data_IF_208996370278
#
_entry.id   IF_208996370278
#
_cell.length_a   1.000
_cell.length_b   1.000
_cell.length_c   1.000
_cell.angle_alpha   90.00
_cell.angle_beta   90.00
_cell.angle_gamma   90.00
#
_symmetry.space_group_name_H-M   'P 1'
#
loop_
_entity.id
_entity.type
_entity.pdbx_description
1 polymer ?
#
# COMPACT_ATOMS: atom_id res chain seq x y z
N UNK A 1 9.69 21.79 -5.86
CA UNK A 1 8.94 22.20 -6.73
C UNK A 1 9.19 21.56 -8.11
N UNK A 2 7.91 20.03 -7.77
CA UNK A 2 7.55 19.48 -9.13
C UNK A 2 7.35 20.22 -10.31
N UNK A 3 8.07 20.54 -10.81
CA UNK A 3 8.10 21.23 -12.58
C UNK A 3 6.26 21.30 -12.83
N UNK A 4 6.03 22.22 -13.55
CA UNK A 4 4.92 22.81 -14.26
C UNK A 4 5.11 22.00 -15.48
N UNK A 5 5.83 20.98 -15.73
CA UNK A 5 5.63 19.79 -16.76
C UNK A 5 3.89 18.88 -16.98
N UNK A 6 3.45 19.36 -18.13
CA UNK A 6 2.17 18.58 -18.51
C UNK A 6 1.95 17.16 -17.96
N UNK A 7 0.48 17.74 -17.34
CA UNK A 7 -0.13 15.98 -16.18
C UNK A 7 -0.20 15.19 -17.58
N UNK A 8 0.52 14.47 -18.58
CA UNK A 8 0.20 13.32 -18.92
C UNK A 8 1.51 12.15 -18.53
N UNK A 9 1.48 11.83 -16.70
CA UNK A 9 1.94 10.86 -16.71
C UNK A 9 1.53 9.34 -17.47
N UNK A 10 0.43 9.56 -18.45
CA UNK A 10 0.10 8.50 -19.70
C UNK A 10 0.34 9.07 -20.57
N UNK A 11 1.45 9.54 -21.39
CA UNK A 11 1.61 10.09 -22.40
C UNK A 11 1.09 9.49 -23.81
N UNK A 12 -0.31 9.85 -23.87
CA UNK A 12 -0.62 9.10 -25.26
C UNK A 12 0.30 9.06 -26.82
N UNK A 13 1.30 9.01 -26.54
CA UNK A 13 2.65 8.86 -27.52
C UNK A 13 3.24 7.22 -27.82
N UNK A 14 3.17 6.68 -26.99
CA UNK A 14 3.52 5.20 -26.77
C UNK A 14 2.38 4.05 -26.69
N UNK A 15 1.52 4.03 -27.57
CA UNK A 15 0.08 3.22 -27.29
C UNK A 15 0.55 1.41 -26.96
N UNK A 16 1.54 1.27 -26.86
CA UNK A 16 1.53 -0.36 -26.15
C UNK A 16 2.99 -0.89 -24.74
N UNK A 17 3.66 0.36 -24.88
CA UNK A 17 4.86 -0.46 -24.49
C UNK A 17 4.58 -0.70 -22.79
N UNK A 18 3.52 0.36 -22.09
CA UNK A 18 3.90 0.56 -20.69
C UNK A 18 2.60 0.34 -20.19
N UNK A 19 2.29 -1.33 -19.81
CA UNK A 19 0.40 -1.41 -19.82
C UNK A 19 0.68 -1.35 -17.83
N UNK A 20 -0.26 -0.31 -17.72
CA UNK A 20 -0.69 -0.30 -15.98
C UNK A 20 -1.54 -1.66 -15.98
N UNK A 21 -1.07 -1.83 -14.74
CA UNK A 21 -1.02 -3.55 -14.38
C UNK A 21 -3.08 -3.43 -14.44
N UNK A 22 -3.26 -2.81 -13.52
CA UNK A 22 -5.19 -2.93 -13.18
C UNK A 22 -5.86 -3.11 -14.52
N UNK A 23 -5.33 -2.02 -15.43
CA UNK A 23 -5.91 -1.73 -16.88
C UNK A 23 -5.29 -2.60 -17.70
N UNK A 24 -4.52 -3.62 -17.80
CA UNK A 24 -3.75 -4.61 -18.15
C UNK A 24 -5.33 -6.10 -17.81
N UNK A 25 -5.23 -6.04 -16.53
CA UNK A 25 -5.73 -7.25 -15.98
C UNK A 25 -7.70 -6.81 -16.24
N UNK A 26 -8.07 -5.82 -16.10
CA UNK A 26 -9.16 -5.34 -16.11
C UNK A 26 -9.55 -5.43 -17.81
N UNK A 27 -8.94 -5.33 -18.98
CA UNK A 27 -9.18 -5.97 -20.20
C UNK A 27 -9.12 -7.22 -20.52
N UNK A 28 -8.35 -8.16 -19.72
CA UNK A 28 -8.79 -9.58 -19.65
C UNK A 28 -10.08 -10.08 -18.92
N UNK A 29 -10.96 -9.43 -18.75
CA UNK A 29 -12.01 -9.47 -17.48
C UNK A 29 -12.14 -9.66 -16.28
N UNK A 30 -10.69 -9.41 -16.21
CA UNK A 30 -10.54 -9.49 -14.71
C UNK A 30 -11.18 -8.39 -13.65
N UNK A 31 -11.54 -8.65 -12.21
CA UNK A 31 -12.06 -8.00 -11.35
C UNK A 31 -10.72 -6.90 -11.02
N UNK A 32 -10.87 -5.90 -10.72
CA UNK A 32 -9.60 -5.01 -10.27
C UNK A 32 -9.63 -4.30 -9.13
N UNK A 33 -9.10 -4.34 -7.89
CA UNK A 33 -9.09 -4.07 -6.44
C UNK A 33 -7.83 -3.17 -5.53
N UNK A 34 -7.86 -1.95 -5.84
CA UNK A 34 -7.33 -1.54 -4.72
C UNK A 34 -7.58 -1.31 -3.44
N UNK A 35 -7.16 -1.58 -2.47
CA UNK A 35 -7.61 -1.55 -0.73
C UNK A 35 -6.28 -0.61 -0.01
N UNK A 36 -6.11 0.51 0.76
CA UNK A 36 -5.50 1.22 1.55
C UNK A 36 -6.04 2.34 2.04
N UNK A 37 -5.51 2.50 3.44
CA UNK A 37 -5.73 3.25 4.05
C UNK A 37 -4.78 4.69 3.62
N UNK A 38 -3.98 4.77 2.76
CA UNK A 38 -3.32 5.62 2.24
C UNK A 38 -4.26 6.80 1.82
N UNK A 39 -3.66 8.21 2.44
CA UNK A 39 -4.49 9.34 1.79
C UNK A 39 -3.93 9.82 0.75
N UNK A 40 -2.42 9.80 0.20
CA UNK A 40 -1.98 9.85 -0.87
C UNK A 40 -2.03 9.20 -2.27
N UNK A 41 -3.04 7.81 -1.68
CA UNK A 41 -3.73 7.54 -3.32
C UNK A 41 -4.86 8.34 -3.54
N UNK A 42 -5.47 9.43 -3.15
CA UNK A 42 -6.80 10.01 -2.91
C UNK A 42 -6.69 11.05 -3.11
N UNK A 43 -4.90 11.77 -2.91
CA UNK A 43 -4.93 12.74 -3.66
C UNK A 43 -3.98 13.00 -4.74
N UNK A 44 -3.08 11.69 -5.04
CA UNK A 44 -2.43 11.27 -6.21
C UNK A 44 -3.58 11.17 -7.25
N UNK A 45 -5.35 10.45 -6.90
CA UNK A 45 -6.53 10.06 -7.70
C UNK A 45 -6.69 11.39 -8.05
N UNK A 46 -7.17 12.61 -7.30
CA UNK A 46 -7.78 13.46 -7.24
C UNK A 46 -6.57 14.53 -8.32
N UNK A 47 -5.25 14.66 -7.94
CA UNK A 47 -4.55 15.20 -9.09
C UNK A 47 -4.43 14.73 -10.62
N UNK A 48 -4.94 13.33 -10.61
CA UNK A 48 -5.17 12.68 -11.73
C UNK A 48 -6.66 12.97 -12.31
N UNK A 49 -7.62 14.03 -11.87
CA UNK A 49 -8.61 13.79 -12.19
C UNK A 49 -9.71 12.47 -12.29
N UNK A 50 -9.52 11.44 -11.50
CA UNK A 50 -9.79 10.11 -11.18
C UNK A 50 -9.41 9.02 -12.05
N UNK A 51 -8.26 9.32 -12.99
CA UNK A 51 -7.52 8.52 -13.89
C UNK A 51 -6.76 7.58 -12.70
N UNK A 52 -6.58 7.32 -11.54
CA UNK A 52 -5.87 6.08 -11.28
C UNK A 52 -7.17 5.03 -10.31
N UNK A 53 -8.52 5.57 -9.85
CA UNK A 53 -9.50 4.80 -9.71
C UNK A 53 -10.66 4.63 -10.59
N UNK A 54 -10.06 4.85 -11.69
CA UNK A 54 -10.84 4.71 -13.01
C UNK A 54 -10.50 3.42 -13.65
N UNK A 55 -9.79 2.37 -13.49
CA UNK A 55 -9.37 1.29 -13.57
C UNK A 55 -9.03 0.36 -12.45
N UNK A 56 -9.87 0.43 -11.71
CA UNK A 56 -10.42 -0.02 -10.44
C UNK A 56 -12.03 -0.40 -10.15
N UNK A 57 -12.40 -1.45 -10.51
CA UNK A 57 -13.50 -2.14 -9.86
C UNK A 57 -13.85 -1.91 -8.77
N UNK A 58 -13.12 -2.13 -8.17
CA UNK A 58 -13.37 -1.51 -6.42
C UNK A 58 -11.83 -0.85 -5.43
N UNK A 59 -12.53 0.26 -5.42
CA UNK A 59 -11.07 1.24 -4.94
C UNK A 59 -11.45 1.40 -3.85
N UNK A 60 -10.90 1.04 -2.86
CA UNK A 60 -11.21 1.68 -1.39
C UNK A 60 -10.15 2.61 -0.72
N UNK A 61 -10.38 4.00 -0.32
CA UNK A 61 -9.29 4.08 0.66
C UNK A 61 -9.91 5.31 1.66
N UNK A 62 -10.94 6.09 1.49
CA UNK A 62 -11.51 6.99 1.94
C UNK A 62 -12.21 6.36 3.12
N UNK A 63 -13.25 5.05 2.95
CA UNK A 63 -13.67 4.25 3.28
C UNK A 63 -12.74 3.54 5.15
N UNK A 64 -11.52 3.42 4.53
CA UNK A 64 -10.71 3.17 6.15
C UNK A 64 -10.08 4.31 7.14
N UNK A 65 -10.33 5.90 6.52
CA UNK A 65 -9.76 6.57 7.16
C UNK A 65 -11.01 7.08 8.68
N UNK A 66 -11.19 6.79 9.78
CA UNK A 66 -11.81 6.83 10.82
C UNK A 66 -11.71 7.96 11.45
N UNK A 67 -10.87 8.85 11.32
CA UNK A 67 -10.46 10.12 11.93
C UNK A 67 -9.48 10.69 10.72
N UNK A 68 -10.59 11.73 9.80
CA UNK A 68 -10.21 12.66 9.28
C UNK A 68 -9.03 13.80 9.49
N UNK A 69 -8.80 14.10 10.52
CA UNK A 69 -7.89 14.47 10.96
C UNK A 69 -6.74 14.46 11.43
N UNK A 70 -6.58 13.00 11.94
CA UNK A 70 -5.61 12.52 12.00
C UNK A 70 -5.24 10.58 11.42
N UNK A 71 -5.87 10.65 9.79
CA UNK A 71 -5.91 9.69 9.00
C UNK A 71 -4.83 8.30 9.09
N UNK A 72 -3.64 8.35 9.59
CA UNK A 72 -2.96 7.85 9.86
C UNK A 72 -2.71 6.63 10.64
N UNK A 73 -3.22 7.25 11.85
CA UNK A 73 -4.20 6.76 13.12
C UNK A 73 -5.18 5.89 13.73
N UNK A 74 -5.23 5.47 12.47
CA UNK A 74 -6.33 4.36 12.33
C UNK A 74 -5.87 2.74 11.24
N UNK A 75 -5.86 2.05 12.71
CA UNK A 75 -5.51 0.73 12.01
C UNK A 75 -6.88 0.55 11.05
N UNK A 76 -6.22 0.07 10.02
CA UNK A 76 -7.32 -0.34 8.60
C UNK A 76 -7.11 -2.21 8.16
N UNK A 77 -6.60 -2.51 8.67
CA UNK A 77 -6.32 -3.91 7.97
C UNK A 77 -7.32 -5.12 8.50
N UNK A 78 -8.15 -4.25 9.45
CA UNK A 78 -9.92 -5.79 9.87
C UNK A 78 -10.35 -5.44 9.05
N UNK A 79 -10.95 -4.05 8.65
CA UNK A 79 -11.32 -3.45 7.32
C UNK A 79 -11.38 -4.13 6.08
N UNK A 80 -9.99 -3.91 5.27
CA UNK A 80 -9.34 -4.20 4.41
C UNK A 80 -9.89 -5.74 4.30
N UNK A 81 -9.29 -6.49 5.35
CA UNK A 81 -9.61 -8.38 5.31
C UNK A 81 -11.07 -8.64 5.45
N UNK A 82 -12.27 -7.77 5.75
CA UNK A 82 -13.57 -7.42 5.55
C UNK A 82 -13.44 -7.48 3.96
N UNK A 83 -13.51 -6.35 3.47
CA UNK A 83 -13.47 -6.22 1.98
C UNK A 83 -12.84 -7.19 1.06
N UNK A 84 -11.77 -7.72 1.27
CA UNK A 84 -11.17 -8.92 0.61
C UNK A 84 -12.19 -10.10 0.30
N UNK A 85 -12.22 -10.34 1.57
CA UNK A 85 -13.17 -11.39 1.71
C UNK A 85 -14.48 -11.37 0.97
N UNK A 86 -15.16 -10.44 0.88
CA UNK A 86 -16.65 -9.66 0.11
C UNK A 86 -16.37 -9.47 -1.05
N UNK A 87 -15.04 -9.33 -1.68
CA UNK A 87 -14.69 -8.86 -3.18
C UNK A 87 -14.71 -10.57 -3.88
N UNK A 88 -14.12 -11.11 -2.76
CA UNK A 88 -13.37 -13.15 -3.14
C UNK A 88 -14.92 -13.57 -3.07
N UNK A 89 -16.43 -13.19 -2.94
CA UNK A 89 -17.25 -13.85 -2.50
C UNK A 89 -18.16 -13.08 -4.33
N UNK A 90 -18.31 -12.18 -4.22
CA UNK A 90 -18.80 -11.23 -5.47
C UNK A 90 -18.20 -11.81 -6.42
N UNK A 91 -17.13 -11.53 -7.06
CA UNK A 91 -16.63 -11.62 -7.78
C UNK A 91 -16.16 -13.38 -8.31
N UNK A 92 -16.69 -13.26 -9.38
CA UNK A 92 -17.06 -15.46 -9.64
C UNK A 92 -15.39 -15.39 -10.56
N UNK A 93 -14.94 -14.17 -11.06
CA UNK A 93 -13.64 -14.77 -12.29
C UNK A 93 -12.49 -14.48 -11.45
N UNK A 94 -11.37 -14.33 -12.54
CA UNK A 94 -10.13 -14.15 -11.75
C UNK A 94 -9.91 -12.36 -11.41
N UNK A 95 -9.56 -12.17 -10.28
CA UNK A 95 -9.24 -10.71 -10.19
C UNK A 95 -7.82 -10.78 -9.10
N UNK A 96 -7.82 -9.29 -9.80
CA UNK A 96 -6.29 -8.86 -9.12
C UNK A 96 -6.88 -7.85 -8.09
N UNK A 97 -5.70 -7.92 -7.46
CA UNK A 97 -5.62 -6.69 -6.19
C UNK A 97 -4.58 -6.58 -5.80
N UNK A 98 -4.46 -4.59 -5.70
CA UNK A 98 -3.12 -4.14 -4.77
C UNK A 98 -3.92 -3.81 -3.46
N UNK A 99 -3.26 -4.22 -2.52
CA UNK A 99 -2.95 -4.02 -0.92
C UNK A 99 -1.86 -3.11 -0.61
N UNK A 100 -2.10 -1.25 -0.07
CA UNK A 100 -1.15 -1.19 0.15
C UNK A 100 -1.72 -0.83 2.00
N UNK A 101 -0.72 -1.47 2.72
CA UNK A 101 -1.18 -1.91 4.34
C UNK A 101 -0.67 -0.53 5.00
N UNK A 102 -1.03 -0.37 5.69
CA UNK A 102 -0.34 1.18 6.70
C UNK A 102 0.09 0.99 7.68
N UNK A 103 -0.16 -0.29 8.54
CA UNK A 103 -0.30 -0.41 10.01
C UNK A 103 1.30 -0.20 10.45
N UNK A 104 2.14 -0.59 9.45
CA UNK A 104 3.84 -0.70 9.57
C UNK A 104 3.91 0.92 9.21
N UNK A 105 3.35 1.89 9.01
CA UNK A 105 4.00 3.33 8.44
C UNK A 105 3.78 4.14 9.72
N UNK A 106 4.47 4.82 10.04
CA UNK A 106 4.31 6.28 10.92
C UNK A 106 2.64 6.49 11.38
N UNK A 107 2.10 6.67 12.33
CA UNK A 107 2.69 5.74 13.30
C UNK A 107 2.90 4.65 13.61
N UNK A 108 3.70 4.10 14.10
CA UNK A 108 3.90 2.47 14.07
C UNK A 108 2.63 2.18 14.83
N UNK A 109 1.77 1.06 14.29
CA UNK A 109 0.43 0.26 15.08
C UNK A 109 0.80 -0.94 15.66
N UNK A 110 0.08 -1.11 16.99
CA UNK A 110 0.60 -2.58 17.50
C UNK A 110 -0.80 -2.77 18.75
N UNK A 111 -0.75 -4.10 19.13
CA UNK A 111 -2.21 -4.09 19.67
C UNK A 111 -2.78 -3.36 20.82
N UNK A 112 -2.19 -2.38 21.33
CA UNK A 112 -2.49 -2.19 22.43
C UNK A 112 -2.16 -0.95 22.38
N UNK A 113 -1.92 0.23 21.13
CA UNK A 113 -2.07 1.40 20.79
C UNK A 113 -1.19 2.15 19.07
N UNK A 114 -0.53 3.12 19.06
CA UNK A 114 0.49 3.59 17.89
C UNK A 114 1.62 4.15 18.77
N UNK A 115 2.52 4.75 18.33
CA UNK A 115 3.29 5.56 18.39
C UNK A 115 3.90 6.02 17.54
N UNK A 116 4.25 7.51 17.53
CA UNK A 116 4.66 8.64 16.92
C UNK A 116 6.71 8.29 17.21
N UNK A 117 7.12 8.68 15.74
CA UNK A 117 8.39 8.79 15.93
C UNK A 117 9.02 9.73 16.78
N UNK A 118 9.90 9.35 17.60
CA UNK A 118 10.35 9.75 18.62
C UNK A 118 12.53 9.97 17.62
N UNK A 119 12.52 11.17 17.20
CA UNK A 119 13.47 11.61 16.43
C UNK A 119 15.19 11.58 17.46
N UNK A 120 14.62 11.50 18.66
CA UNK A 120 15.99 11.36 19.42
C UNK A 120 16.43 10.01 20.26
N UNK A 121 15.41 8.92 19.69
CA UNK A 121 15.66 7.38 20.55
C UNK A 121 15.37 6.51 19.21
N UNK A 122 16.54 6.41 18.09
CA UNK A 122 16.35 5.86 16.75
C UNK A 122 16.13 4.20 17.17
N UNK A 123 16.28 4.13 18.35
CA UNK A 123 16.73 2.44 18.57
C UNK A 123 15.18 1.96 19.09
N UNK A 124 14.57 2.73 19.72
CA UNK A 124 13.47 2.82 20.38
C UNK A 124 12.55 2.71 19.17
N UNK A 125 12.51 3.63 18.09
CA UNK A 125 12.04 3.58 16.81
C UNK A 125 11.85 2.31 15.75
N UNK A 126 13.13 1.72 16.07
CA UNK A 126 13.44 0.50 15.69
C UNK A 126 12.39 -0.61 15.83
N UNK A 127 12.52 -0.67 17.56
CA UNK A 127 11.62 -1.60 17.55
C UNK A 127 10.50 -1.35 18.27
N UNK A 128 9.75 -0.01 18.05
CA UNK A 128 8.23 0.12 17.42
C UNK A 128 7.99 -0.58 16.13
N UNK A 129 9.02 0.17 15.05
CA UNK A 129 8.30 -0.71 13.87
C UNK A 129 8.46 -2.54 13.80
N UNK A 130 9.40 -3.09 14.47
CA UNK A 130 9.73 -4.40 15.04
C UNK A 130 8.46 -4.53 15.25
N UNK A 131 7.69 -4.78 16.33
CA UNK A 131 6.35 -4.58 17.40
C UNK A 131 5.62 -4.49 16.06
N UNK A 132 5.51 -3.29 15.18
CA UNK A 132 4.45 -2.75 14.33
C UNK A 132 4.54 -3.65 13.59
N UNK A 133 5.07 -4.42 12.89
CA UNK A 133 5.42 -5.52 11.72
C UNK A 133 4.86 -7.18 12.60
N UNK A 134 5.66 -7.59 14.21
CA UNK A 134 4.91 -8.74 14.18
C UNK A 134 3.14 -8.58 14.59
N UNK A 135 2.88 -7.25 15.03
CA UNK A 135 1.36 -7.05 15.04
C UNK A 135 0.70 -7.51 13.81
N UNK A 136 1.07 -6.92 12.89
CA UNK A 136 0.80 -6.95 11.37
C UNK A 136 0.90 -8.44 10.73
N UNK A 137 1.84 -9.26 11.17
CA UNK A 137 1.78 -10.55 10.92
C UNK A 137 0.68 -11.54 11.39
N UNK A 138 0.45 -10.94 12.61
CA UNK A 138 -0.84 -11.78 13.35
C UNK A 138 -1.86 -11.68 12.42
N UNK A 139 -1.83 -10.50 11.65
CA UNK A 139 -3.22 -10.75 10.48
C UNK A 139 -3.18 -11.32 8.74
N UNK A 140 -1.97 -11.47 8.68
CA UNK A 140 -1.46 -11.79 7.56
C UNK A 140 -1.39 -13.02 6.66
N UNK A 141 -2.20 -14.09 7.97
CA UNK A 141 -2.85 -15.23 7.23
C UNK A 141 -3.98 -14.97 7.20
N UNK A 142 -4.99 -14.06 7.95
CA UNK A 142 -6.33 -13.71 7.16
C UNK A 142 -6.41 -12.84 6.22
N UNK A 143 -5.63 -12.55 5.40
CA UNK A 143 -5.44 -11.34 4.43
C UNK A 143 -5.15 -12.81 3.05
N UNK A 144 -4.61 -14.01 3.30
CA UNK A 144 -4.13 -14.52 2.34
C UNK A 144 -4.95 -15.86 2.42
N UNK A 145 -5.86 -16.10 3.99
CA UNK A 145 -6.75 -17.04 3.28
C UNK A 145 -7.87 -17.09 2.22
N UNK A 146 -8.58 -15.74 1.79
CA UNK A 146 -9.68 -15.85 0.94
C UNK A 146 -9.08 -15.87 -0.22
N UNK A 147 -7.64 -15.94 -0.83
CA UNK A 147 -6.91 -16.06 -2.12
C UNK A 147 -6.62 -18.05 -2.03
N UNK A 148 -6.84 -19.03 -1.16
CA UNK A 148 -6.43 -20.32 -1.14
C UNK A 148 -8.30 -21.00 -1.09
N UNK A 149 -8.28 -21.36 -2.50
CA UNK A 149 -9.17 -22.05 -3.06
C UNK A 149 -9.25 -23.00 -3.99
N UNK A 150 -9.74 -24.04 -3.39
CA UNK A 150 -9.28 -25.77 -4.59
C UNK A 150 -9.57 -25.16 -5.56
N UNK A 151 -8.96 -25.99 -6.31
CA UNK A 151 -8.66 -25.72 -8.11
C UNK A 151 -8.43 -24.68 -8.33
N UNK A 152 -8.07 -23.54 -8.10
CA UNK A 152 -6.97 -22.15 -8.23
C UNK A 152 -5.62 -22.06 -7.51
N UNK A 153 -5.19 -20.92 -8.76
CA UNK A 153 -4.32 -20.41 -8.06
C UNK A 153 -4.11 -19.49 -7.76
N UNK A 154 -3.55 -18.81 -7.28
CA UNK A 154 -2.96 -17.26 -7.00
C UNK A 154 -1.70 -17.19 -6.45
N UNK A 155 -1.42 -16.20 -7.58
CA UNK A 155 -0.07 -15.53 -7.60
C UNK A 155 0.00 -14.00 -6.96
N UNK A 156 1.00 -14.48 -5.26
CA UNK A 156 1.49 -13.58 -4.40
C UNK A 156 2.80 -12.73 -4.44
N UNK A 157 2.60 -11.40 -4.52
CA UNK A 157 3.43 -10.47 -4.57
C UNK A 157 3.74 -10.05 -3.11
N UNK A 158 4.89 -9.39 -2.47
CA UNK A 158 4.80 -9.02 -0.66
C UNK A 158 5.95 -8.47 -0.95
N UNK A 159 5.86 -7.17 -1.30
CA UNK A 159 7.33 -5.53 -1.39
C UNK A 159 6.57 -4.57 -0.61
N UNK A 160 7.62 -3.74 -0.35
CA UNK A 160 8.25 -2.48 0.00
C UNK A 160 7.30 -1.10 -0.63
N UNK A 161 7.01 -0.23 -0.61
CA UNK A 161 7.01 1.29 -1.55
C UNK A 161 8.76 1.97 -1.11
N UNK A 162 9.02 1.70 0.14
CA UNK A 162 10.57 1.63 0.03
C UNK A 162 10.96 1.76 1.23
N UNK A 163 12.09 1.66 1.87
CA UNK A 163 12.86 1.10 3.84
C UNK A 163 12.27 2.63 4.38
N UNK A 164 12.85 2.30 5.72
CA UNK A 164 13.03 3.38 6.69
C UNK A 164 14.48 3.09 7.65
N UNK A 165 14.57 4.76 7.51
CA UNK A 165 16.24 5.45 7.85
C UNK A 165 15.51 5.56 9.29
N UNK A 166 16.32 4.82 10.70
CA UNK A 166 16.73 4.99 12.11
C UNK A 166 18.12 5.23 12.31
N UNK A 167 18.59 6.05 11.42
CA UNK A 167 20.47 6.29 11.42
C UNK A 167 20.67 7.66 12.62
N UNK A 168 21.19 7.95 13.15
CA UNK A 168 21.62 9.33 14.23
C UNK A 168 21.86 10.55 12.78
N UNK A 169 21.55 10.39 11.87
CA UNK A 169 22.05 11.46 10.68
C UNK A 169 20.77 11.80 10.15
N UNK A 170 20.09 10.96 9.62
CA UNK A 170 19.07 11.03 8.68
C UNK A 170 17.52 9.98 9.44
N UNK A 171 16.74 10.34 9.70
CA UNK A 171 15.32 10.11 10.14
C UNK A 171 14.62 9.83 9.21
N UNK A 172 13.60 8.48 8.92
CA UNK A 172 12.68 8.56 8.11
C UNK A 172 12.97 8.32 6.50
N UNK A 173 11.81 9.22 6.42
CA UNK A 173 12.10 9.13 4.02
C UNK A 173 11.75 10.49 4.08
N UNK A 174 12.00 11.67 4.97
CA UNK A 174 11.39 12.98 4.88
C UNK A 174 11.60 13.56 3.19
N UNK A 175 10.26 13.71 3.01
CA UNK A 175 10.60 14.69 1.74
C UNK A 175 10.42 16.07 1.48
N UNK A 176 10.06 16.47 2.82
CA UNK A 176 9.93 17.95 3.33
C UNK A 176 11.41 18.32 3.43
N UNK A 177 12.62 17.77 3.12
CA UNK A 177 13.65 17.99 3.26
C UNK A 177 14.55 18.77 1.84
N UNK A 178 14.73 20.14 1.79
CA UNK A 178 15.17 20.73 0.77
C UNK A 178 16.32 19.35 -0.25
N UNK A 179 16.57 19.05 0.83
CA UNK A 179 17.47 17.25 -0.17
C UNK A 179 17.14 16.28 -0.10
N UNK A 180 16.52 16.22 -0.73
CA UNK A 180 16.42 14.08 -0.67
C UNK A 180 17.77 13.76 -0.55
N UNK A 181 18.11 12.80 0.60
CA UNK A 181 19.15 12.22 1.13
C UNK A 181 18.88 10.69 0.49
N UNK A 182 18.93 9.94 -0.47
CA UNK A 182 18.62 8.87 -1.15
C UNK A 182 19.76 8.23 -0.23
N UNK A 183 19.38 7.69 0.95
CA UNK A 183 20.28 6.37 1.16
C UNK A 183 20.28 5.05 1.05
N UNK A 184 21.35 4.45 0.67
CA UNK A 184 20.96 2.55 -0.01
C UNK A 184 19.58 2.09 0.69
N UNK A 185 19.94 1.62 2.05
CA UNK A 185 18.52 1.32 2.95
C UNK A 185 17.30 2.33 3.10
N UNK A 186 16.69 3.04 2.57
CA UNK A 186 15.30 3.48 1.53
C UNK A 186 14.64 2.44 0.42
N UNK A 187 16.25 1.75 -0.08
CA UNK A 187 15.80 1.10 -1.21
C UNK A 187 16.46 -0.65 -1.22
N UNK A 188 16.31 -0.88 -0.29
CA UNK A 188 16.64 -2.01 0.49
C UNK A 188 15.19 -2.64 0.91
N UNK A 189 14.34 -3.21 0.04
CA UNK A 189 12.97 -3.35 0.52
C UNK A 189 12.91 -5.02 0.27
N UNK A 190 11.98 -5.61 0.98
CA UNK A 190 11.97 -7.19 0.88
C UNK A 190 10.93 -7.21 -0.68
N UNK A 191 11.26 -8.57 -1.25
CA UNK A 191 10.63 -8.44 -2.62
C UNK A 191 10.21 -10.23 -2.23
N UNK A 192 8.76 -10.98 -1.75
CA UNK A 192 8.46 -12.48 -1.88
C UNK A 192 7.33 -12.43 -3.13
N UNK A 193 8.09 -13.32 -3.66
CA UNK A 193 6.64 -13.75 -4.93
C UNK A 193 6.29 -15.13 -5.22
N UNK A 194 5.74 -15.65 -4.71
CA UNK A 194 5.15 -17.60 -4.64
C UNK A 194 3.77 -17.43 -5.56
N UNK A 195 2.85 -19.01 -4.84
CA UNK A 195 1.88 -19.18 -5.25
C UNK A 195 1.31 -19.54 -3.85
N UNK A 196 0.12 -19.44 -3.69
CA UNK A 196 -0.56 -19.89 -2.65
C UNK A 196 -2.04 -21.03 -3.26
N UNK A 197 -2.43 -21.96 -2.95
CA UNK A 197 -3.43 -23.04 -3.70
C UNK A 197 -3.97 -23.60 -2.25
#
# INVERSE_FOLDING_TARGET
>A
PIGAGRKDLFLRGDRGRYRWAPRFFAKLGWATAWLSSNTMMMAMNSNLNGGFSANFKHFETEKYIKDPQHPSRTAATPEIIADIRRIMKVERGSVFMALLIMDTHRPYHFADGSCDIDPKDPEKNFRNQVKSIEYFDTFFPEIVKPFIKEGSITDVIITSDHGELFGPVYWSHDSTTEHLIFDEKLHEIPFIAGQVT
#
